data_IF_569425766430
#
_entry.id   IF_569425766430
#
_cell.length_a   1.000
_cell.length_b   1.000
_cell.length_c   1.000
_cell.angle_alpha   90.00
_cell.angle_beta   90.00
_cell.angle_gamma   90.00
#
_symmetry.space_group_name_H-M   'P 1'
#
loop_
_entity.id
_entity.type
_entity.pdbx_description
1 polymer ?
#
# COMPACT_ATOMS: atom_id res chain seq x y z
N UNK A 1 -2.25 21.90 8.26
CA UNK A 1 -0.83 21.01 8.08
C UNK A 1 -1.20 20.17 6.97
N UNK A 2 -1.05 21.06 5.44
CA UNK A 2 -1.17 20.14 3.96
C UNK A 2 -0.21 19.39 4.33
N UNK A 3 -0.19 17.84 4.10
CA UNK A 3 0.91 17.10 4.08
C UNK A 3 2.15 17.10 2.89
N UNK A 4 3.13 17.35 3.40
CA UNK A 4 4.35 17.72 1.77
C UNK A 4 3.84 16.28 0.91
N UNK A 5 3.74 16.84 0.06
CA UNK A 5 4.06 16.23 -1.29
C UNK A 5 5.20 15.22 -1.26
N UNK A 6 6.02 15.17 -0.74
CA UNK A 6 7.15 14.74 -0.47
C UNK A 6 7.19 13.39 0.20
N UNK A 7 6.54 13.42 0.96
CA UNK A 7 5.93 12.33 2.24
C UNK A 7 4.83 10.96 1.50
N UNK A 8 3.54 11.93 0.69
CA UNK A 8 2.92 11.38 0.28
C UNK A 8 3.68 9.97 -1.21
N UNK A 9 4.88 11.01 -1.97
CA UNK A 9 5.40 10.40 -2.75
C UNK A 9 5.80 9.05 -2.09
N UNK A 10 6.98 9.49 -0.99
CA UNK A 10 7.49 8.37 -0.19
C UNK A 10 6.81 7.21 -0.13
N UNK A 11 5.52 7.50 0.53
CA UNK A 11 4.62 6.41 0.79
C UNK A 11 4.04 5.55 0.11
N UNK A 12 3.68 6.47 -1.62
CA UNK A 12 3.83 5.23 -2.92
C UNK A 12 4.45 4.56 -2.95
N UNK A 13 6.14 4.67 -2.76
CA UNK A 13 7.08 4.26 -3.72
C UNK A 13 7.64 3.19 -2.28
N UNK A 14 7.36 3.21 -1.18
CA UNK A 14 7.43 1.98 0.07
C UNK A 14 6.35 0.71 0.05
N UNK A 15 5.10 1.28 -0.54
CA UNK A 15 3.73 0.71 -0.59
C UNK A 15 3.76 -0.30 -2.20
N UNK A 16 4.82 0.34 -3.22
CA UNK A 16 5.12 -0.68 -4.15
C UNK A 16 6.16 -1.37 -4.02
N UNK A 17 7.34 -0.95 -3.30
CA UNK A 17 8.53 -2.15 -3.13
C UNK A 17 7.72 -3.12 -2.03
N UNK A 18 7.43 -2.66 -1.10
CA UNK A 18 6.58 -3.93 0.18
C UNK A 18 5.88 -4.87 -1.11
N UNK A 19 5.44 -4.16 -1.77
CA UNK A 19 3.69 -5.28 -3.15
C UNK A 19 4.85 -6.22 -3.73
N UNK A 20 5.87 -5.69 -4.50
CA UNK A 20 6.99 -6.16 -5.60
C UNK A 20 7.38 -6.94 -4.33
N UNK A 21 7.89 -7.22 -3.90
CA UNK A 21 8.46 -8.03 -2.48
C UNK A 21 7.71 -9.34 -2.12
N UNK A 22 6.50 -8.59 -2.06
CA UNK A 22 5.45 -9.65 -0.88
C UNK A 22 4.94 -11.06 -2.46
N UNK A 23 4.74 -10.21 -3.68
CA UNK A 23 4.74 -11.11 -4.62
C UNK A 23 5.85 -11.62 -5.59
N UNK A 24 6.87 -11.56 -5.50
CA UNK A 24 8.50 -12.35 -5.47
C UNK A 24 8.34 -13.54 -4.07
N UNK A 25 8.32 -12.91 -3.43
CA UNK A 25 7.90 -14.24 -2.17
C UNK A 25 6.88 -15.09 -2.19
N UNK A 26 5.93 -15.27 -3.02
CA UNK A 26 4.25 -15.74 -4.10
C UNK A 26 3.60 -15.95 -2.89
N UNK A 27 3.67 -14.10 -1.65
CA UNK A 27 2.12 -14.45 -0.71
C UNK A 27 1.39 -13.79 -2.04
N UNK A 28 0.31 -14.56 -1.13
CA UNK A 28 -1.53 -14.06 -1.67
C UNK A 28 -1.67 -13.14 -1.86
N UNK A 29 -2.47 -12.19 -2.28
CA UNK A 29 -3.48 -11.04 -2.06
C UNK A 29 -3.90 -10.59 -0.42
N UNK A 30 -4.60 -12.29 0.21
CA UNK A 30 -5.32 -12.25 1.25
C UNK A 30 -3.82 -12.11 2.16
N UNK A 31 -2.86 -12.68 2.06
CA UNK A 31 -1.73 -12.95 3.14
C UNK A 31 -1.16 -11.74 2.82
N UNK A 32 -0.83 -10.91 1.73
CA UNK A 32 -0.67 -9.43 2.26
C UNK A 32 -1.15 -8.50 2.71
N UNK A 33 -2.54 -8.67 2.33
CA UNK A 33 -3.78 -7.71 3.07
C UNK A 33 -3.46 -7.98 4.65
N UNK A 34 -3.40 -9.29 4.43
CA UNK A 34 -3.60 -9.59 6.47
C UNK A 34 -2.08 -9.34 7.18
N UNK A 35 -1.27 -8.83 5.92
CA UNK A 35 0.04 -8.16 6.49
C UNK A 35 0.06 -6.87 7.21
N UNK A 36 -0.76 -5.83 6.57
CA UNK A 36 -1.18 -4.66 6.97
C UNK A 36 0.00 -3.76 6.17
N UNK A 37 0.38 -3.90 5.42
CA UNK A 37 1.53 -2.91 4.53
C UNK A 37 1.69 -1.06 4.69
N UNK A 38 0.45 -0.73 5.10
CA UNK A 38 0.05 0.46 5.10
C UNK A 38 -0.30 0.86 6.61
N UNK A 39 -0.44 0.34 7.47
CA UNK A 39 -0.37 0.58 8.99
C UNK A 39 0.26 1.62 9.93
N UNK A 40 1.41 2.04 9.67
CA UNK A 40 2.21 3.20 9.80
C UNK A 40 1.69 4.52 8.81
N UNK A 41 1.03 4.43 7.70
CA UNK A 41 0.33 5.17 6.87
C UNK A 41 -1.10 5.25 7.07
N UNK A 42 -2.02 5.04 7.42
CA UNK A 42 -3.27 5.03 7.54
C UNK A 42 -3.75 5.79 8.71
N UNK A 43 -3.18 6.06 9.79
CA UNK A 43 -3.46 7.15 10.49
C UNK A 43 -3.59 8.98 9.73
N UNK A 44 -2.50 9.14 8.42
CA UNK A 44 -2.17 10.06 8.44
C UNK A 44 -3.80 9.96 6.93
N UNK A 45 -3.40 9.15 5.98
CA UNK A 45 -4.02 8.53 4.61
C UNK A 45 -5.30 7.68 4.67
N UNK A 46 -5.22 6.68 5.03
CA UNK A 46 -6.11 5.52 5.69
C UNK A 46 -7.48 6.52 5.52
N UNK A 47 -8.30 7.69 6.26
CA UNK A 47 -9.44 8.02 6.18
C UNK A 47 -10.22 8.81 4.94
N UNK A 48 -9.45 8.71 4.08
CA UNK A 48 -9.48 9.09 2.45
C UNK A 48 -10.76 8.45 1.76
N UNK A 49 -11.00 9.04 0.27
CA UNK A 49 -11.94 8.53 -0.27
C UNK A 49 -11.85 6.67 -0.91
N UNK A 50 -10.32 6.64 -0.59
CA UNK A 50 -9.82 4.89 -1.03
C UNK A 50 -9.34 4.43 0.62
N UNK A 51 -9.58 3.64 0.87
CA UNK A 51 -9.76 2.80 1.98
C UNK A 51 -8.64 1.89 2.00
N UNK A 52 -7.84 2.04 2.92
CA UNK A 52 -6.21 0.86 2.88
C UNK A 52 -6.12 -0.42 2.06
N UNK A 53 -7.49 -1.13 2.26
CA UNK A 53 -7.53 -2.40 1.68
C UNK A 53 -8.07 -2.36 0.38
N UNK A 54 -8.90 -1.20 -0.14
CA UNK A 54 -9.39 -1.15 -1.71
C UNK A 54 -7.65 -0.79 -2.71
N UNK A 55 -6.90 0.33 -2.03
CA UNK A 55 -5.82 0.67 -2.12
C UNK A 55 -4.37 -0.31 -2.53
N UNK A 56 -4.36 -1.21 -1.86
CA UNK A 56 -3.22 -2.15 -1.35
C UNK A 56 -4.21 -3.12 -2.62
N UNK A 57 -5.45 -3.61 -2.93
CA UNK A 57 -5.97 -4.45 -3.80
C UNK A 57 -5.74 -3.76 -5.14
N UNK A 58 -5.73 -2.85 -5.46
CA UNK A 58 -5.21 -1.83 -6.82
C UNK A 58 -3.69 -2.23 -7.22
N UNK A 59 -3.24 -1.24 -5.85
CA UNK A 59 -1.40 -1.71 -6.41
C UNK A 59 -1.46 -3.15 -6.15
N UNK A 60 -1.58 -4.25 -5.75
CA UNK A 60 -0.97 -5.53 -5.84
C UNK A 60 -1.23 -6.25 -7.43
N UNK A 61 -3.40 -6.09 -7.62
CA UNK A 61 -3.05 -6.13 -8.68
C UNK A 61 -2.66 -5.72 -10.08
N UNK A 62 -2.35 -4.54 -10.08
CA UNK A 62 -1.51 -3.97 -11.47
C UNK A 62 -0.59 -4.32 -11.01
N UNK A 63 0.53 -4.80 -10.58
CA UNK A 63 1.85 -5.07 -10.15
C UNK A 63 1.95 -6.80 -10.09
N UNK A 64 1.06 -7.80 -10.45
CA UNK A 64 0.77 -8.95 -10.51
C UNK A 64 0.67 -9.20 -12.03
N UNK A 65 0.59 -8.61 -13.01
CA UNK A 65 -0.04 -8.68 -14.25
C UNK A 65 1.67 -9.29 -14.95
#
# INVERSE_FOLDING_TARGET
MQKAPAAYRKMLVNVRLQTEAAIAKGQTLEQFLASQPTADYDKAWGDGFLNPKAFLTIVYQSLAQ
#
